data_IF_972901308403
#
_entry.id   IF_972901308403
#
_cell.length_a   1.000
_cell.length_b   1.000
_cell.length_c   1.000
_cell.angle_alpha   90.00
_cell.angle_beta   90.00
_cell.angle_gamma   90.00
#
_symmetry.space_group_name_H-M   'P 1'
#
loop_
_entity.id
_entity.type
_entity.pdbx_description
1 polymer ?
#
# COMPACT_ATOMS: atom_id res chain seq x y z
N UNK A 1 -2.71 19.03 19.64
CA UNK A 1 -2.18 19.62 18.58
C UNK A 1 -3.87 20.17 17.98
N UNK A 2 -4.14 21.18 18.14
CA UNK A 2 -5.23 21.81 17.32
C UNK A 2 -4.69 22.84 16.58
N UNK A 3 -5.52 22.90 15.38
CA UNK A 3 -5.29 23.76 14.07
C UNK A 3 -6.67 24.89 13.81
N UNK A 4 -6.28 25.59 13.57
CA UNK A 4 -7.66 26.69 13.67
C UNK A 4 -7.45 27.40 12.41
N UNK A 5 -8.06 27.38 11.08
CA UNK A 5 -8.56 27.45 9.84
C UNK A 5 -10.11 28.40 9.51
N UNK A 6 -9.79 29.64 8.46
CA UNK A 6 -10.37 30.23 7.61
C UNK A 6 -10.09 30.17 6.34
N UNK A 7 -11.44 28.72 6.22
CA UNK A 7 -11.67 28.67 4.48
C UNK A 7 -9.96 27.64 4.34
N UNK A 8 -9.35 27.62 3.14
CA UNK A 8 -8.22 26.72 3.30
C UNK A 8 -7.11 27.88 3.87
N UNK A 9 -7.37 28.55 4.43
CA UNK A 9 -5.89 29.28 5.12
C UNK A 9 -5.86 28.95 6.87
N UNK A 10 -4.58 28.39 6.92
CA UNK A 10 -4.37 28.10 8.18
C UNK A 10 -4.05 29.24 9.43
N UNK A 11 -4.95 30.13 10.29
CA UNK A 11 -4.53 30.48 11.14
C UNK A 11 -3.28 30.73 12.14
N UNK A 12 -3.99 29.24 12.85
CA UNK A 12 -2.58 28.80 13.77
C UNK A 12 -2.50 27.67 14.44
N UNK A 13 -1.30 26.55 14.45
CA UNK A 13 -1.28 25.67 15.27
C UNK A 13 -0.75 25.98 16.27
N UNK A 14 -1.43 24.67 17.56
CA UNK A 14 -1.06 25.13 18.43
C UNK A 14 -1.02 23.60 19.23
N UNK A 15 -0.32 23.27 20.26
CA UNK A 15 -0.19 21.62 21.14
C UNK A 15 0.61 21.25 20.41
N UNK A 16 1.79 21.20 19.25
CA UNK A 16 2.48 20.68 18.98
C UNK A 16 4.17 20.92 20.15
N UNK A 17 4.66 19.32 19.73
CA UNK A 17 5.95 19.82 21.05
C UNK A 17 7.04 19.38 20.44
N UNK A 18 7.20 19.49 19.09
CA UNK A 18 8.02 20.08 18.04
C UNK A 18 7.59 20.41 16.63
N UNK A 19 8.80 20.48 16.23
CA UNK A 19 8.58 21.54 15.14
C UNK A 19 8.12 20.86 13.83
N UNK A 20 8.28 19.57 13.73
CA UNK A 20 7.73 18.30 12.83
C UNK A 20 5.77 18.00 13.00
N UNK A 21 5.42 18.53 14.19
CA UNK A 21 4.40 18.24 14.63
C UNK A 21 3.80 19.34 14.08
N UNK A 22 4.08 20.87 13.67
CA UNK A 22 3.48 21.64 12.72
C UNK A 22 3.61 21.63 11.18
N UNK A 23 4.75 21.03 10.80
CA UNK A 23 4.64 20.39 9.34
C UNK A 23 3.68 19.43 8.94
N UNK A 24 3.68 18.36 9.91
CA UNK A 24 2.88 17.24 9.96
C UNK A 24 1.14 17.72 10.17
N UNK A 25 1.10 18.73 10.86
CA UNK A 25 -0.35 19.64 10.90
C UNK A 25 -1.35 20.33 9.84
N UNK A 26 -0.10 21.14 9.00
CA UNK A 26 0.04 21.67 7.70
C UNK A 26 -0.41 20.90 6.70
N UNK A 27 0.42 19.72 6.52
CA UNK A 27 0.38 18.57 5.74
C UNK A 27 -1.03 17.99 5.84
N UNK A 28 -1.58 17.65 6.90
CA UNK A 28 -2.73 16.59 6.91
C UNK A 28 -4.23 17.68 7.01
N UNK A 29 -3.94 18.62 7.04
CA UNK A 29 -4.99 19.86 6.52
C UNK A 29 -5.06 20.31 5.38
N UNK A 30 -4.01 20.56 4.85
CA UNK A 30 -3.54 20.97 3.25
C UNK A 30 -3.81 19.64 2.06
N UNK A 31 -3.24 18.59 2.25
CA UNK A 31 -3.19 17.71 1.48
C UNK A 31 -2.47 16.28 2.34
N UNK A 32 -3.12 15.56 3.04
CA UNK A 32 -3.36 14.53 4.24
C UNK A 32 -2.51 13.12 3.02
N UNK A 33 -1.53 12.92 3.44
CA UNK A 33 -0.91 11.47 2.85
C UNK A 33 -0.90 10.32 3.81
N UNK A 34 -0.91 9.18 2.69
CA UNK A 34 -0.69 8.03 3.36
C UNK A 34 -0.18 6.93 2.65
N UNK A 35 0.38 6.05 3.39
CA UNK A 35 0.60 4.57 2.76
C UNK A 35 -0.38 4.01 2.35
N UNK A 36 -0.51 3.37 1.18
CA UNK A 36 -2.02 2.61 1.12
C UNK A 36 -1.57 1.47 0.71
N UNK A 37 -1.84 0.22 2.03
CA UNK A 37 -1.60 -1.01 1.97
C UNK A 37 -2.63 -1.63 1.20
N UNK A 38 -2.97 -2.59 0.66
CA UNK A 38 -3.39 -3.46 -0.47
C UNK A 38 -3.09 -5.09 -0.26
N UNK A 39 -4.07 -6.06 -1.07
CA UNK A 39 -3.75 -7.17 -1.79
C UNK A 39 -3.83 -7.11 -3.09
N UNK A 40 -2.74 -8.06 -4.04
CA UNK A 40 -3.23 -8.33 -5.17
C UNK A 40 -3.12 -9.84 -5.43
N UNK A 41 -4.20 -10.31 -6.64
CA UNK A 41 -3.99 -12.11 -6.72
C UNK A 41 -2.86 -12.28 -7.18
N UNK A 42 -2.44 -13.92 -7.13
CA UNK A 42 -1.13 -14.18 -7.34
C UNK A 42 -1.60 -15.46 -7.95
N UNK A 43 -1.43 -15.50 -9.12
CA UNK A 43 -1.87 -17.23 -10.20
C UNK A 43 -0.35 -18.50 -9.23
N UNK A 44 -0.81 -19.00 -9.44
CA UNK A 44 0.11 -20.19 -9.31
C UNK A 44 0.75 -20.24 -7.61
N UNK A 45 0.55 -19.33 -6.95
CA UNK A 45 0.81 -18.97 -5.56
C UNK A 45 1.16 -20.21 -4.73
N UNK A 46 1.98 -20.33 -3.70
CA UNK A 46 1.29 -21.39 -2.16
C UNK A 46 -0.04 -20.05 -2.01
N UNK A 47 0.19 -19.51 -1.94
CA UNK A 47 -0.87 -18.05 -1.52
C UNK A 47 -1.15 -17.05 -2.42
N UNK A 48 -3.16 -17.23 -2.03
CA UNK A 48 -3.13 -17.11 -3.46
C UNK A 48 -3.36 -15.52 -3.29
N UNK A 49 -2.53 -14.58 -3.22
CA UNK A 49 -2.70 -13.40 -3.18
C UNK A 49 -1.34 -13.03 -2.49
N UNK A 50 -0.57 -11.78 -2.47
CA UNK A 50 0.51 -10.98 -1.69
C UNK A 50 -0.22 -9.90 -1.36
N UNK A 51 0.43 -9.28 -0.28
CA UNK A 51 0.01 -8.33 0.63
C UNK A 51 1.35 -7.12 -0.54
N UNK A 52 0.60 -5.76 -0.65
CA UNK A 52 1.20 -4.76 -1.62
C UNK A 52 0.98 -3.45 -0.62
N UNK A 53 1.94 -2.39 -0.86
CA UNK A 53 2.12 -1.28 -0.54
C UNK A 53 2.63 -0.19 -1.10
N UNK A 54 1.84 1.33 -1.49
CA UNK A 54 2.71 1.99 -2.10
C UNK A 54 4.04 2.47 -1.22
N UNK A 55 5.29 2.87 -2.43
CA UNK A 55 6.34 3.04 -1.59
C UNK A 55 6.76 3.87 -0.45
N UNK A 56 5.80 5.19 -1.56
CA UNK A 56 5.76 6.45 -0.74
C UNK A 56 4.71 7.04 -0.05
N UNK A 57 4.23 7.83 1.25
CA UNK A 57 3.25 8.17 0.98
C UNK A 57 2.34 9.03 0.14
N UNK A 58 1.25 8.23 -0.16
CA UNK A 58 0.91 9.29 -1.74
C UNK A 58 -0.55 9.91 -0.84
N UNK A 59 -1.14 11.83 -1.52
CA UNK A 59 -2.17 11.95 -1.27
C UNK A 59 -3.52 11.38 -1.12
N UNK A 60 -4.27 11.49 0.15
CA UNK A 60 -5.58 10.93 -0.21
C UNK A 60 -6.85 10.34 -1.41
N UNK A 61 -6.48 12.29 -2.43
CA UNK A 61 -7.41 11.96 -3.23
C UNK A 61 -6.67 10.83 -4.37
N UNK A 62 -5.60 10.25 -4.05
CA UNK A 62 -5.25 9.20 -4.71
C UNK A 62 -5.82 7.84 -4.52
N UNK A 63 -5.84 7.19 -3.27
CA UNK A 63 -6.22 6.22 -2.94
C UNK A 63 -7.26 5.50 -3.77
N UNK A 64 -8.68 6.42 -3.93
CA UNK A 64 -9.73 5.54 -5.15
C UNK A 64 -8.85 5.39 -6.56
N UNK A 65 -8.17 5.99 -6.54
CA UNK A 65 -7.37 5.15 -8.14
C UNK A 65 -6.46 4.67 -8.46
N UNK A 66 -5.88 4.25 -7.17
CA UNK A 66 -4.71 3.40 -6.46
C UNK A 66 -5.83 1.75 -6.58
N UNK A 67 -7.11 1.98 -5.84
CA UNK A 67 -7.68 1.03 -5.49
C UNK A 67 -7.86 -0.18 -6.79
N UNK A 68 -8.55 1.33 -7.83
CA UNK A 68 -9.25 1.05 -8.79
C UNK A 68 -8.31 0.16 -10.00
N UNK A 69 -7.00 0.31 -9.85
CA UNK A 69 -5.75 -0.22 -10.76
C UNK A 69 -5.44 -1.36 -9.96
N UNK A 70 -5.62 -1.39 -8.44
CA UNK A 70 -4.82 -3.23 -7.96
C UNK A 70 -6.25 -4.04 -8.13
N UNK A 71 -7.42 -3.47 -7.61
CA UNK A 71 -8.88 -4.73 -8.35
C UNK A 71 -8.65 -5.50 -9.68
N UNK A 72 -7.54 -4.77 -10.38
CA UNK A 72 -7.60 -5.60 -11.83
C UNK A 72 -6.43 -6.09 -11.95
N UNK A 73 -5.10 -6.18 -10.96
CA UNK A 73 -4.03 -6.29 -11.44
C UNK A 73 -4.59 -7.97 -10.57
N UNK A 74 -3.50 -8.68 -11.26
CA UNK A 74 -2.85 -10.43 -10.88
C UNK A 74 -1.40 -10.26 -11.44
N UNK A 75 -0.68 -10.97 -10.24
CA UNK A 75 0.48 -11.25 -10.48
C UNK A 75 1.11 -12.87 -10.60
N UNK A 76 1.78 -13.39 -10.94
CA UNK A 76 2.11 -14.62 -11.24
C UNK A 76 3.92 -15.35 -9.93
N UNK A 77 3.47 -16.39 -9.64
CA UNK A 77 4.24 -16.41 -8.66
C UNK A 77 5.65 -17.26 -9.04
N UNK A 78 6.44 -16.63 -8.62
CA UNK A 78 7.18 -16.28 -7.35
C UNK A 78 6.78 -14.66 -7.30
N UNK A 79 6.77 -14.40 -5.99
CA UNK A 79 6.74 -13.06 -6.09
C UNK A 79 7.38 -12.56 -5.14
N UNK A 80 8.31 -11.38 -5.02
CA UNK A 80 9.67 -11.42 -3.97
C UNK A 80 9.24 -10.04 -3.32
N UNK A 81 9.59 -10.18 -1.94
CA UNK A 81 9.44 -8.91 -1.16
C UNK A 81 10.07 -7.94 -1.95
N UNK A 82 9.61 -6.40 -1.97
CA UNK A 82 10.06 -5.25 -2.70
C UNK A 82 9.90 -5.28 -4.08
N UNK A 83 9.45 -6.55 -4.32
CA UNK A 83 9.39 -6.20 -6.14
C UNK A 83 8.07 -5.47 -6.36
N UNK A 84 8.01 -4.71 -7.33
CA UNK A 84 7.63 -3.60 -7.99
C UNK A 84 6.46 -4.45 -8.89
N UNK A 85 5.18 -3.70 -8.39
CA UNK A 85 4.08 -4.87 -9.01
C UNK A 85 3.11 -3.58 -9.85
N UNK A 86 3.33 -2.31 -9.59
CA UNK A 86 2.63 -1.25 -10.53
C UNK A 86 3.68 0.44 -10.56
N UNK A 87 4.96 0.33 -11.27
CA UNK A 87 6.01 1.34 -11.53
C UNK A 87 5.40 3.12 -10.85
N UNK A 88 4.49 3.34 -11.65
CA UNK A 88 3.57 4.77 -10.98
C UNK A 88 2.50 4.43 -11.18
N UNK A 89 2.23 4.99 -9.97
CA UNK A 89 0.51 5.62 -9.47
C UNK A 89 1.06 6.51 -8.67
N UNK A 90 0.51 7.93 -8.97
CA UNK A 90 0.47 8.90 -8.07
C UNK A 90 1.73 9.59 -7.80
N UNK A 91 3.21 9.40 -8.32
CA UNK A 91 4.19 9.02 -8.78
C UNK A 91 5.14 8.62 -7.55
N UNK A 92 4.59 7.22 -7.24
CA UNK A 92 5.20 6.51 -6.87
C UNK A 92 4.82 4.88 -6.88
N UNK A 93 5.57 3.74 -6.58
CA UNK A 93 5.68 2.32 -7.51
C UNK A 93 4.57 1.63 -5.94
N UNK A 94 3.48 0.77 -6.36
CA UNK A 94 3.43 -0.01 -5.56
C UNK A 94 4.15 -1.20 -5.46
N UNK A 95 4.61 -1.70 -4.15
CA UNK A 95 5.83 -2.74 -4.13
C UNK A 95 4.94 -4.08 -3.22
N UNK A 96 5.30 -5.13 -3.47
CA UNK A 96 5.09 -6.40 -2.39
C UNK A 96 5.93 -6.17 -1.17
N UNK A 97 5.32 -6.59 -0.13
CA UNK A 97 5.26 -6.62 1.60
C UNK A 97 5.60 -7.99 1.94
N UNK A 98 6.26 -8.74 1.30
CA UNK A 98 6.33 -10.47 1.47
C UNK A 98 6.53 -11.34 0.11
N UNK A 99 6.90 -12.31 0.74
CA UNK A 99 7.35 -13.10 -0.22
C UNK A 99 6.01 -13.92 -0.87
N UNK A 100 5.79 -14.34 -2.09
CA UNK A 100 5.13 -15.96 -2.26
C UNK A 100 5.55 -16.79 -3.08
N UNK A 101 5.54 -17.88 -2.89
CA UNK A 101 6.54 -18.88 -3.55
C UNK A 101 5.31 -19.42 -4.34
N UNK A 102 5.87 -20.31 -5.60
CA UNK A 102 5.23 -20.96 -6.46
C UNK A 102 4.52 -22.12 -5.77
N UNK A 103 3.60 -22.24 -5.88
CA UNK A 103 2.85 -23.47 -5.15
C UNK A 103 3.65 -25.05 -5.77
N UNK A 104 3.98 -25.92 -4.99
CA UNK A 104 4.85 -27.03 -4.71
C UNK A 104 3.55 -28.15 -5.58
N UNK A 105 3.57 -28.68 -6.88
CA UNK A 105 2.66 -29.63 -7.67
C UNK A 105 2.95 -30.86 -6.99
N UNK A 106 3.23 -31.09 -5.63
CA UNK A 106 3.37 -32.29 -5.03
C UNK A 106 1.87 -33.15 -5.28
N UNK A 107 1.57 -33.67 -6.28
CA UNK A 107 0.55 -35.20 -6.15
C UNK A 107 0.75 -36.34 -5.10
N UNK A 108 -0.23 -35.43 -3.96
CA UNK A 108 -0.69 -36.57 -3.22
C UNK A 108 -0.91 -38.02 -3.75
N UNK A 109 -0.33 -38.82 -3.58
CA UNK A 109 -0.48 -39.80 -4.75
C UNK A 109 -1.43 -40.45 -3.09
N UNK A 110 -2.68 -41.21 -3.59
CA UNK A 110 -3.95 -41.41 -2.69
C UNK A 110 -3.09 -43.15 -1.89
N UNK A 111 -2.05 -43.42 -2.05
CA UNK A 111 -1.95 -44.96 -1.74
C UNK A 111 -0.82 -44.45 -0.83
N UNK A 112 -0.36 -44.03 -0.07
CA UNK A 112 0.38 -43.61 1.35
C UNK A 112 -0.17 -43.93 2.33
N UNK A 113 -2.12 -44.32 2.58
CA UNK A 113 -3.24 -44.03 3.42
C UNK A 113 -3.40 -46.08 3.43
N UNK A 114 -3.21 -46.68 3.14
CA UNK A 114 -3.53 -48.23 3.35
C UNK A 114 -2.72 -49.18 3.28
#
# INVERSE_FOLDING_TARGET
>A
MKVYLDGERILKIEGNMCPRGEEYAKQEVTEPKRIVISVVKVNGGEIPTVSVKTKKPVPKRCISKIMKILSRIKVDAPVNMGQIIVEDVCGTEIIATRDVKRRSTLKLNRKDYL
#
